data_IF_898783478427
#
_entry.id   IF_898783478427
#
_cell.length_a   1.000
_cell.length_b   1.000
_cell.length_c   1.000
_cell.angle_alpha   90.00
_cell.angle_beta   90.00
_cell.angle_gamma   90.00
#
_symmetry.space_group_name_H-M   'P 1'
#
loop_
_entity.id
_entity.type
_entity.pdbx_description
1 polymer ?
#
# COMPACT_ATOMS: atom_id res chain seq x y z
N UNK A 1 -15.61 4.61 -5.79
CA UNK A 1 -15.39 4.82 -7.13
C UNK A 1 -14.17 5.00 -7.10
N UNK A 2 -13.28 4.96 -8.72
CA UNK A 2 -12.42 5.17 -9.27
C UNK A 2 -12.41 5.80 -10.31
N UNK A 3 -11.49 7.23 -10.34
CA UNK A 3 -11.55 7.60 -11.25
C UNK A 3 -10.04 8.31 -11.74
N UNK A 4 -9.83 8.68 -12.61
CA UNK A 4 -8.58 9.34 -13.24
C UNK A 4 -8.54 10.60 -13.52
N UNK A 5 -7.43 11.03 -13.14
CA UNK A 5 -7.38 12.37 -12.60
C UNK A 5 -5.73 13.06 -13.10
N UNK A 6 -5.61 14.64 -13.64
CA UNK A 6 -4.00 14.88 -13.08
C UNK A 6 -4.08 15.58 -12.05
N UNK A 7 -3.01 14.74 -11.17
CA UNK A 7 -2.98 15.20 -9.62
C UNK A 7 -1.70 16.37 -9.90
N UNK A 8 -1.27 17.23 -8.90
CA UNK A 8 -0.81 18.12 -8.49
C UNK A 8 0.83 17.77 -7.76
N UNK A 9 0.51 17.20 -6.69
CA UNK A 9 1.54 16.21 -6.00
C UNK A 9 1.70 15.12 -5.59
N UNK A 10 0.44 14.29 -6.23
CA UNK A 10 0.16 13.25 -5.59
C UNK A 10 0.21 11.87 -6.63
N UNK A 11 0.36 10.97 -7.09
CA UNK A 11 0.26 9.43 -7.68
C UNK A 11 -1.16 9.18 -8.05
N UNK A 12 -1.73 9.00 -6.17
CA UNK A 12 -2.80 8.68 -5.95
C UNK A 12 -3.52 9.37 -5.02
N UNK A 13 -5.24 9.37 -4.99
CA UNK A 13 -5.56 10.14 -3.48
C UNK A 13 -6.69 9.10 -3.41
N UNK A 14 -7.03 9.20 -2.20
CA UNK A 14 -8.38 8.74 -1.56
C UNK A 14 -9.33 10.08 -0.68
N UNK A 15 -10.55 10.20 -0.92
CA UNK A 15 -10.75 11.36 0.05
C UNK A 15 -12.75 10.42 0.07
N UNK A 16 -12.79 11.35 1.41
CA UNK A 16 -14.84 10.35 1.90
C UNK A 16 -15.11 11.74 1.84
N UNK A 17 -16.23 11.45 1.03
CA UNK A 17 -17.67 12.57 1.49
C UNK A 17 -18.43 12.24 2.64
N UNK A 18 -19.32 13.34 3.06
CA UNK A 18 -20.48 13.54 4.19
C UNK A 18 -20.99 11.78 4.20
N UNK A 19 -21.78 11.45 2.99
CA UNK A 19 -22.37 10.22 2.69
C UNK A 19 -21.94 8.80 3.19
N UNK A 20 -20.53 9.13 3.21
CA UNK A 20 -19.46 8.14 3.53
C UNK A 20 -19.06 7.27 2.38
N UNK A 21 -18.97 7.80 1.19
CA UNK A 21 -18.55 7.15 -0.62
C UNK A 21 -17.49 8.06 -0.43
N UNK A 22 -16.32 6.54 -0.77
CA UNK A 22 -15.06 6.86 -0.74
C UNK A 22 -14.87 7.43 -2.46
N UNK A 23 -14.09 8.19 -2.87
CA UNK A 23 -13.78 8.68 -4.40
C UNK A 23 -11.64 8.36 -4.20
N UNK A 24 -11.12 7.39 -5.65
CA UNK A 24 -10.00 7.31 -5.04
C UNK A 24 -9.76 7.82 -6.78
N UNK A 25 -8.75 8.61 -6.60
CA UNK A 25 -8.00 9.96 -8.02
C UNK A 25 -6.45 8.92 -8.32
N UNK A 26 -6.65 8.80 -9.46
CA UNK A 26 -5.51 8.28 -9.77
C UNK A 26 -4.94 9.07 -11.02
N UNK A 27 -3.68 9.14 -10.98
CA UNK A 27 -2.96 10.20 -11.99
C UNK A 27 -2.45 8.77 -13.01
N UNK A 28 -2.49 8.80 -13.85
CA UNK A 28 -1.94 7.40 -14.55
C UNK A 28 -0.55 8.21 -15.58
N UNK A 29 -0.33 9.45 -15.82
CA UNK A 29 0.68 9.64 -15.86
C UNK A 29 2.13 9.72 -15.05
N UNK A 30 1.90 9.62 -13.86
CA UNK A 30 2.79 9.92 -12.72
C UNK A 30 3.03 8.52 -11.84
N UNK A 31 2.40 7.45 -12.69
CA UNK A 31 2.75 5.79 -12.19
C UNK A 31 3.87 5.34 -13.10
N UNK A 32 4.36 4.18 -12.62
CA UNK A 32 5.69 4.13 -13.53
C UNK A 32 5.23 2.67 -14.29
N UNK A 33 4.34 1.83 -13.93
CA UNK A 33 3.31 0.98 -14.34
C UNK A 33 3.02 0.26 -13.78
N UNK A 34 1.96 -1.03 -13.92
CA UNK A 34 1.09 -1.75 -13.43
C UNK A 34 1.28 -2.19 -12.58
N UNK A 35 2.58 -2.40 -12.05
CA UNK A 35 2.96 -2.90 -10.80
C UNK A 35 2.67 -2.19 -9.23
N UNK A 36 3.00 -0.64 -10.21
CA UNK A 36 3.05 0.54 -9.60
C UNK A 36 1.47 1.33 -9.00
N UNK A 37 0.81 0.88 -9.97
CA UNK A 37 -0.62 1.22 -9.68
C UNK A 37 -1.49 0.18 -8.87
N UNK A 38 -1.00 -0.99 -9.28
CA UNK A 38 -1.77 -1.74 -8.39
C UNK A 38 -1.43 -1.41 -6.87
N UNK A 39 -0.32 -1.35 -6.45
CA UNK A 39 0.31 -1.09 -5.07
C UNK A 39 -0.31 0.23 -4.60
N UNK A 40 -0.24 1.37 -5.15
CA UNK A 40 -1.25 3.02 -5.11
C UNK A 40 -2.43 2.47 -4.84
N UNK A 41 -3.36 1.80 -5.62
CA UNK A 41 -5.05 1.38 -5.92
C UNK A 41 -5.07 0.69 -4.52
N UNK A 42 -4.07 -0.28 -4.01
CA UNK A 42 -4.50 -1.18 -2.77
C UNK A 42 -4.34 -0.10 -1.47
N UNK A 43 -2.75 0.42 -1.68
CA UNK A 43 -2.98 1.54 -0.60
C UNK A 43 -4.42 2.47 -0.29
N UNK A 44 -4.86 3.21 -1.29
CA UNK A 44 -5.76 3.92 -1.60
C UNK A 44 -6.76 3.30 -0.67
N UNK A 45 -7.10 2.15 -1.62
CA UNK A 45 -8.33 1.53 -1.10
C UNK A 45 -8.34 0.84 0.58
N UNK A 46 -6.95 1.09 1.08
CA UNK A 46 -7.10 0.64 2.61
C UNK A 46 -7.76 1.93 3.21
N UNK A 47 -7.17 2.68 3.07
CA UNK A 47 -7.66 4.21 3.49
C UNK A 47 -9.38 4.18 3.36
N UNK A 48 -9.79 3.97 2.49
CA UNK A 48 -11.20 3.66 2.22
C UNK A 48 -11.70 2.78 3.03
N UNK A 49 -11.22 1.02 3.10
CA UNK A 49 -11.91 -0.14 3.71
C UNK A 49 -11.10 0.59 5.49
N UNK A 50 -10.47 1.36 5.86
CA UNK A 50 -10.19 0.85 7.22
C UNK A 50 -10.81 2.56 7.84
N UNK A 51 -11.14 3.50 6.93
CA UNK A 51 -11.83 4.93 7.39
C UNK A 51 -10.54 5.85 7.66
N UNK A 52 -9.59 5.32 7.41
CA UNK A 52 -7.95 5.93 7.88
C UNK A 52 -7.40 7.32 6.77
N UNK A 53 -8.79 8.17 7.40
CA UNK A 53 -8.03 9.36 6.48
C UNK A 53 -7.52 10.65 7.60
N UNK A 54 -6.78 11.62 7.15
CA UNK A 54 -6.83 12.52 7.99
C UNK A 54 -6.21 13.90 7.36
N UNK A 55 -6.37 14.83 8.32
CA UNK A 55 -6.49 16.08 8.14
C UNK A 55 -5.10 16.49 7.23
N UNK A 56 -4.83 17.30 6.12
CA UNK A 56 -3.48 17.65 6.11
C UNK A 56 -2.47 18.74 7.39
N UNK A 57 -3.31 19.16 8.06
CA UNK A 57 -2.11 19.79 9.10
C UNK A 57 -2.33 19.06 9.69
N UNK A 58 -2.61 17.71 10.29
CA UNK A 58 -2.36 16.97 11.52
C UNK A 58 -0.71 16.65 11.11
N UNK A 59 -0.30 16.01 12.82
CA UNK A 59 0.52 15.87 13.12
C UNK A 59 1.44 14.48 12.57
N UNK A 60 2.61 14.75 12.39
CA UNK A 60 2.69 13.69 11.23
C UNK A 60 3.03 12.77 12.02
N UNK A 61 3.03 12.04 12.94
CA UNK A 61 2.89 10.62 13.99
C UNK A 61 1.14 10.63 13.51
N UNK A 62 0.40 11.01 13.89
CA UNK A 62 -1.07 10.82 13.43
C UNK A 62 -1.49 10.32 12.02
N UNK A 63 -0.56 11.35 11.03
CA UNK A 63 -0.47 10.79 9.65
C UNK A 63 0.02 9.75 9.64
N UNK A 64 1.45 9.28 10.05
CA UNK A 64 1.49 8.00 9.92
C UNK A 64 0.95 6.65 10.52
N UNK A 65 0.68 6.89 11.71
CA UNK A 65 -0.59 6.08 11.84
C UNK A 65 -1.37 5.45 10.83
N UNK A 66 -2.68 6.40 9.80
CA UNK A 66 -3.37 6.56 9.18
C UNK A 66 -2.53 5.74 8.10
N UNK A 67 -1.35 6.29 7.40
CA UNK A 67 -0.52 5.34 6.24
C UNK A 67 -0.36 3.97 6.94
N UNK A 68 -0.08 3.54 8.01
CA UNK A 68 0.10 2.20 8.57
C UNK A 68 -0.68 1.78 8.53
N UNK A 69 -2.13 1.79 8.83
CA UNK A 69 -3.02 1.25 8.63
C UNK A 69 -3.62 0.89 7.14
N UNK A 70 -3.65 1.80 6.14
CA UNK A 70 -3.85 1.46 4.61
C UNK A 70 -2.85 0.62 4.66
N UNK A 71 -1.47 0.86 4.78
CA UNK A 71 -0.38 -0.25 4.35
C UNK A 71 -0.73 -1.56 4.87
N UNK A 72 -1.01 -1.78 6.51
CA UNK A 72 -1.45 -2.84 6.83
C UNK A 72 -2.59 -4.02 6.11
N UNK A 73 -3.59 -3.22 6.04
CA UNK A 73 -4.54 -3.55 4.90
C UNK A 73 -4.40 -4.29 4.05
N UNK A 74 -4.06 -2.64 3.01
CA UNK A 74 -3.17 -3.34 1.69
C UNK A 74 -1.97 -4.93 1.63
N UNK A 75 -1.47 -4.77 2.07
CA UNK A 75 -0.73 -6.26 2.60
C UNK A 75 -1.48 -7.60 2.83
N UNK A 76 -2.41 -6.86 3.18
CA UNK A 76 -3.66 -8.36 3.86
C UNK A 76 -3.74 -8.87 2.73
N UNK A 77 -4.68 -7.65 1.96
CA UNK A 77 -5.41 -8.18 0.87
C UNK A 77 -4.35 -8.52 -0.18
N UNK A 78 -3.44 -8.13 -0.51
CA UNK A 78 -2.53 -8.76 -2.04
C UNK A 78 -1.77 -9.98 -1.29
N UNK A 79 -1.55 -10.08 -0.17
CA UNK A 79 -0.84 -11.02 0.17
C UNK A 79 -0.78 -11.59 1.50
N UNK A 80 -1.39 -13.23 2.09
CA UNK A 80 -1.36 -13.78 3.25
C UNK A 80 -0.29 -14.29 3.55
N UNK A 81 0.51 -14.30 4.87
CA UNK A 81 1.34 -15.19 5.39
C UNK A 81 1.79 -16.52 4.67
N UNK A 82 0.28 -17.01 4.72
CA UNK A 82 0.93 -18.58 3.97
C UNK A 82 0.56 -18.46 2.28
N UNK A 83 0.61 -17.57 1.73
CA UNK A 83 1.23 -16.92 0.64
C UNK A 83 2.97 -16.59 0.46
N UNK A 84 2.92 -16.04 1.48
CA UNK A 84 4.84 -16.14 1.56
C UNK A 84 5.75 -17.08 1.77
N UNK A 85 5.04 -17.70 2.82
CA UNK A 85 5.57 -19.26 3.65
C UNK A 85 5.44 -19.56 1.74
N UNK A 86 4.16 -20.10 1.28
CA UNK A 86 4.25 -20.86 0.39
C UNK A 86 5.36 -20.55 -0.73
N UNK A 87 5.57 -19.13 -1.31
CA UNK A 87 6.36 -18.37 -2.20
C UNK A 87 8.33 -19.01 -1.61
N UNK A 88 8.11 -18.60 -0.41
CA UNK A 88 9.82 -18.76 0.35
C UNK A 88 9.97 -20.07 -0.17
N UNK A 89 9.01 -20.81 0.72
CA UNK A 89 9.16 -23.02 -0.23
C UNK A 89 9.31 -23.22 -1.29
N UNK A 90 8.91 -22.30 -2.17
CA UNK A 90 9.03 -22.35 -3.75
C UNK A 90 10.52 -21.96 -4.33
N UNK A 91 11.07 -21.28 -3.32
CA UNK A 91 12.54 -20.88 -3.70
C UNK A 91 12.61 -19.14 -3.79
N UNK A 92 11.33 -18.86 -3.42
CA UNK A 92 11.61 -17.10 -3.66
C UNK A 92 11.74 -16.54 -2.62
N UNK A 93 13.47 -16.39 -2.54
CA UNK A 93 13.69 -15.58 -0.94
C UNK A 93 14.41 -14.41 -1.05
N UNK A 94 14.21 -13.79 -1.85
CA UNK A 94 14.95 -12.37 -2.57
C UNK A 94 14.11 -11.65 -2.21
N UNK A 95 13.93 -10.14 -2.22
CA UNK A 95 12.90 -8.89 -2.06
C UNK A 95 12.28 -8.89 -3.66
N UNK A 96 13.34 -8.91 -4.60
CA UNK A 96 13.18 -8.43 -5.41
C UNK A 96 12.30 -9.92 -6.87
N UNK A 97 12.64 -11.17 -5.94
CA UNK A 97 12.02 -12.24 -6.80
C UNK A 97 10.50 -12.44 -6.25
N UNK A 98 10.57 -12.11 -4.85
CA UNK A 98 9.29 -12.00 -4.43
C UNK A 98 8.56 -11.09 -5.08
N UNK A 99 8.82 -9.60 -5.08
CA UNK A 99 7.93 -8.60 -5.77
C UNK A 99 7.56 -8.99 -6.47
N UNK A 100 8.63 -9.48 -7.93
CA UNK A 100 7.93 -10.20 -9.50
C UNK A 100 7.31 -11.10 -8.75
N UNK A 101 7.31 -12.17 -8.06
CA UNK A 101 6.25 -12.95 -8.47
C UNK A 101 5.10 -12.73 -7.65
N UNK A 102 4.56 -12.04 -6.91
CA UNK A 102 3.40 -11.50 -6.40
C UNK A 102 3.15 -9.97 -7.27
N UNK A 103 3.72 -9.33 -8.32
CA UNK A 103 3.40 -8.19 -9.11
C UNK A 103 2.85 -7.24 -8.45
N UNK A 104 4.31 -7.01 -7.33
CA UNK A 104 4.10 -5.89 -6.19
C UNK A 104 5.81 -5.23 -6.56
N UNK A 105 6.03 -3.82 -5.47
CA UNK A 105 6.57 -3.16 -5.87
C UNK A 105 7.71 -3.48 -4.74
N UNK A 106 8.82 -3.21 -4.81
CA UNK A 106 9.85 -3.79 -3.84
C UNK A 106 9.75 -3.16 -2.61
N UNK A 107 9.20 -1.83 -2.74
CA UNK A 107 9.15 -1.21 -1.59
C UNK A 107 8.06 -1.97 -0.29
N UNK A 108 7.03 -2.11 -1.74
CA UNK A 108 5.59 -3.04 -0.58
C UNK A 108 6.36 -4.25 0.17
N UNK A 109 6.76 -4.89 -0.79
CA UNK A 109 7.27 -6.23 -0.51
C UNK A 109 8.26 -5.99 1.01
N UNK A 110 8.97 -5.03 0.73
CA UNK A 110 9.57 -4.84 2.26
C UNK A 110 8.74 -5.18 2.96
N UNK A 111 7.50 -3.89 2.82
CA UNK A 111 6.90 -3.92 4.05
C UNK A 111 6.28 -4.71 4.54
N UNK A 112 5.59 -5.34 3.54
CA UNK A 112 4.80 -7.08 3.66
C UNK A 112 5.72 -7.72 4.69
N UNK A 113 7.10 -8.36 4.15
CA UNK A 113 8.41 -8.92 4.85
C UNK A 113 8.21 -8.67 5.69
N UNK A 114 8.25 -7.14 6.39
CA UNK A 114 8.82 -7.02 7.87
C UNK A 114 7.58 -6.93 8.34
N UNK A 115 6.32 -6.53 8.10
CA UNK A 115 4.93 -6.74 8.87
C UNK A 115 4.67 -8.16 9.24
N UNK A 116 5.02 -9.19 8.32
CA UNK A 116 5.00 -10.62 8.77
C UNK A 116 5.64 -11.44 9.52
N UNK A 117 6.63 -10.81 9.62
CA UNK A 117 8.08 -11.14 10.33
C UNK A 117 8.48 -10.29 11.58
N UNK A 118 8.44 -9.24 11.87
CA UNK A 118 8.53 -8.50 12.99
C UNK A 118 7.48 -7.59 13.34
N UNK A 119 6.40 -7.83 12.70
CA UNK A 119 4.99 -7.19 13.47
C UNK A 119 4.77 -5.74 13.02
N UNK A 120 6.05 -4.85 12.56
CA UNK A 120 5.80 -3.33 12.29
C UNK A 120 5.83 -3.52 10.52
N UNK A 121 6.07 -2.37 10.30
CA UNK A 121 6.55 -1.61 8.96
C UNK A 121 7.28 -0.60 8.72
N UNK A 122 8.94 -1.34 10.26
CA UNK A 122 9.93 0.32 9.96
C UNK A 122 11.23 -0.59 9.30
N UNK A 123 10.58 -0.79 7.79
CA UNK A 123 11.78 -1.68 7.22
C UNK A 123 13.08 -0.42 6.76
N UNK A 124 13.51 0.26 7.66
CA UNK A 124 14.84 1.06 7.61
C UNK A 124 15.43 0.40 8.38
N UNK A 125 15.01 -0.63 9.76
CA UNK A 125 15.36 -1.17 10.62
C UNK A 125 15.82 -2.49 10.01
N UNK A 126 15.41 -3.13 9.08
CA UNK A 126 16.00 -4.58 9.02
C UNK A 126 16.66 -4.48 7.48
N UNK A 127 16.22 -3.45 6.42
CA UNK A 127 16.19 -3.15 5.35
C UNK A 127 17.51 -1.97 4.52
#
# INVERSE_FOLDING_TARGET
AVDCYKLKKREALSIMDDDGICYIAIDPFKLENETDEKVKLAHELGHCMTGSFYNKHAACDIRQKHENRADKWSIKEILSMEDLDVAVADGYTDIWSLAEHFGVTEDFMRKAVCWYTHGNLATELYF
#
